data_IF_945055701189
#
_entry.id   IF_945055701189
#
_cell.length_a   1.000
_cell.length_b   1.000
_cell.length_c   1.000
_cell.angle_alpha   90.00
_cell.angle_beta   90.00
_cell.angle_gamma   90.00
#
_symmetry.space_group_name_H-M   'P 1'
#
loop_
_entity.id
_entity.type
_entity.pdbx_description
1 polymer ?
#
# COMPACT_ATOMS: atom_id res chain seq x y z
N UNK A 1 11.63 10.25 -3.30
CA UNK A 1 10.39 9.66 -2.68
C UNK A 1 10.96 9.70 -1.12
N UNK A 2 9.75 10.59 -0.15
CA UNK A 2 10.06 10.41 1.59
C UNK A 2 8.41 9.80 1.48
N UNK A 3 8.40 9.41 3.29
CA UNK A 3 6.73 8.58 3.35
C UNK A 3 6.45 10.22 3.83
N UNK A 4 5.16 10.59 3.21
CA UNK A 4 4.47 11.71 3.63
C UNK A 4 3.22 10.37 4.35
N UNK A 5 2.96 11.51 5.55
CA UNK A 5 1.71 11.53 6.58
C UNK A 5 0.79 12.28 6.82
N UNK A 6 0.84 13.57 5.90
CA UNK A 6 0.03 14.25 6.15
C UNK A 6 -0.91 14.82 4.56
N UNK A 7 -2.08 14.39 4.21
CA UNK A 7 -2.56 15.24 2.89
C UNK A 7 -3.72 15.59 2.53
N UNK A 8 -3.32 16.43 1.65
CA UNK A 8 -4.41 17.38 1.16
C UNK A 8 -5.74 16.89 0.81
N UNK A 9 -7.02 17.23 1.05
CA UNK A 9 -8.73 16.34 0.60
C UNK A 9 -8.56 16.21 -0.50
N UNK A 10 -7.82 16.48 -1.82
CA UNK A 10 -7.67 16.81 -2.84
C UNK A 10 -7.93 15.73 -3.79
N UNK A 11 -8.86 14.93 -4.09
CA UNK A 11 -8.80 13.50 -4.88
C UNK A 11 -7.56 13.43 -6.10
N UNK A 12 -7.29 12.64 -6.12
CA UNK A 12 -6.14 12.22 -7.15
C UNK A 12 -6.96 11.73 -8.60
N UNK A 13 -6.54 12.53 -9.68
CA UNK A 13 -6.90 12.70 -10.64
C UNK A 13 -7.16 10.76 -11.33
N UNK A 14 -7.83 10.43 -11.57
CA UNK A 14 -7.73 9.10 -12.58
C UNK A 14 -7.17 8.70 -12.97
N UNK A 15 -6.57 9.56 -14.34
CA UNK A 15 -5.54 9.18 -15.48
C UNK A 15 -4.31 9.00 -14.56
N UNK A 16 -3.97 10.06 -13.26
CA UNK A 16 -2.19 10.37 -12.71
C UNK A 16 -2.61 8.36 -11.72
N UNK A 17 -4.06 8.57 -11.07
CA UNK A 17 -3.72 6.84 -9.90
C UNK A 17 -3.77 5.69 -11.19
N UNK A 18 -4.06 5.97 -12.75
CA UNK A 18 -4.24 4.71 -13.38
C UNK A 18 -2.29 4.51 -13.58
N UNK A 19 -1.34 5.55 -14.15
CA UNK A 19 -0.96 5.37 -14.10
C UNK A 19 0.05 4.81 -13.20
N UNK A 20 0.06 4.95 -11.78
CA UNK A 20 0.64 4.77 -10.77
C UNK A 20 0.44 3.14 -10.66
N UNK A 21 -0.47 2.91 -10.34
CA UNK A 21 -1.09 1.18 -10.17
C UNK A 21 -0.87 0.53 -11.76
N UNK A 22 -0.32 1.22 -12.50
CA UNK A 22 0.49 0.40 -13.51
C UNK A 22 1.69 0.07 -13.43
N UNK A 23 2.28 1.26 -12.88
CA UNK A 23 3.72 0.79 -12.77
C UNK A 23 3.73 -0.19 -11.52
N UNK A 24 2.95 -0.39 -10.75
CA UNK A 24 2.94 -1.43 -10.01
C UNK A 24 3.05 -2.64 -10.71
N UNK A 25 2.16 -2.43 -11.45
CA UNK A 25 2.17 -4.21 -12.45
C UNK A 25 3.53 -4.23 -13.04
N UNK A 26 3.99 -3.13 -13.14
CA UNK A 26 5.65 -4.17 -13.98
C UNK A 26 6.66 -4.57 -12.79
N UNK A 27 6.21 -4.28 -11.56
CA UNK A 27 6.88 -4.67 -10.59
C UNK A 27 8.23 -6.55 -10.73
N UNK A 28 9.15 -6.90 -10.55
CA UNK A 28 9.48 -8.34 -10.56
C UNK A 28 8.74 -9.40 -9.72
N UNK A 29 8.43 -10.19 -10.06
CA UNK A 29 8.07 -11.51 -9.57
C UNK A 29 8.86 -12.80 -9.18
N UNK A 30 8.81 -13.50 -8.39
CA UNK A 30 9.61 -14.87 -8.18
C UNK A 30 9.05 -15.57 -9.55
N UNK A 31 9.67 -16.51 -10.25
CA UNK A 31 9.43 -16.90 -11.45
C UNK A 31 8.33 -16.27 -12.99
N UNK A 32 8.32 -14.90 -12.60
CA UNK A 32 7.47 -14.20 -13.33
C UNK A 32 6.23 -14.17 -13.24
N UNK A 33 5.72 -14.99 -12.13
CA UNK A 33 4.22 -15.68 -11.59
C UNK A 33 3.00 -14.25 -11.45
N UNK A 34 3.68 -13.45 -11.13
CA UNK A 34 2.54 -11.90 -11.35
C UNK A 34 1.53 -12.36 -9.83
N UNK A 35 2.14 -12.85 -8.85
CA UNK A 35 1.32 -13.27 -8.02
C UNK A 35 0.60 -12.32 -7.49
N UNK A 36 0.95 -10.84 -7.13
CA UNK A 36 0.01 -9.80 -6.65
C UNK A 36 -0.86 -9.41 -7.07
N UNK A 37 -1.93 -8.88 -6.08
CA UNK A 37 -3.15 -8.07 -6.86
C UNK A 37 -3.29 -6.85 -6.17
N UNK A 38 -3.09 -5.76 -7.03
CA UNK A 38 -3.28 -4.01 -6.40
C UNK A 38 -4.95 -3.99 -6.18
N UNK A 39 -5.30 -3.14 -5.17
CA UNK A 39 -6.79 -3.21 -4.87
C UNK A 39 -6.61 -1.07 -4.66
N UNK A 40 -7.20 -0.70 -5.68
CA UNK A 40 -7.30 0.99 -5.53
C UNK A 40 -8.83 1.26 -4.32
N UNK A 41 -8.46 1.54 -3.16
CA UNK A 41 -9.74 1.93 -2.24
C UNK A 41 -10.19 3.25 -2.42
N UNK A 42 -11.08 3.70 -3.31
CA UNK A 42 -11.18 4.64 -3.40
C UNK A 42 -12.74 5.75 -2.52
N UNK A 43 -13.45 4.60 -2.41
CA UNK A 43 -14.77 4.73 -1.61
C UNK A 43 -14.71 5.15 -0.15
N UNK A 44 -15.06 5.85 0.16
CA UNK A 44 -14.74 6.19 1.62
C UNK A 44 -15.50 5.24 2.76
N UNK A 45 -16.63 4.88 2.47
CA UNK A 45 -17.06 3.69 2.85
C UNK A 45 -16.14 2.33 3.17
N UNK A 46 -15.46 2.28 2.30
CA UNK A 46 -14.26 1.08 2.27
C UNK A 46 -12.86 1.75 3.23
N UNK A 47 -12.67 3.15 2.88
CA UNK A 47 -11.25 3.66 3.27
C UNK A 47 -11.72 3.42 5.16
N UNK A 48 -12.60 4.25 5.26
CA UNK A 48 -13.09 3.83 6.48
C UNK A 48 -13.03 2.62 7.22
N UNK A 49 -13.67 1.97 6.49
CA UNK A 49 -13.71 0.10 7.14
C UNK A 49 -11.69 -0.05 7.17
N UNK A 50 -11.03 -0.29 6.28
CA UNK A 50 -9.87 -0.67 6.83
C UNK A 50 -9.44 0.44 7.97
N UNK A 51 -9.43 1.67 7.47
CA UNK A 51 -8.71 2.97 8.69
C UNK A 51 -9.44 1.56 10.46
N UNK A 52 -10.89 1.38 10.85
CA UNK A 52 -11.02 0.52 11.75
C UNK A 52 -10.53 -0.78 11.67
N UNK A 53 -10.11 -1.60 10.61
CA UNK A 53 -9.56 -3.05 11.18
C UNK A 53 -8.11 -2.85 11.15
N UNK A 54 -7.65 -1.99 10.72
CA UNK A 54 -6.09 -1.37 11.00
C UNK A 54 -5.89 -1.08 12.39
N UNK A 55 -6.98 0.23 12.69
CA UNK A 55 -6.64 0.12 13.99
C UNK A 55 -6.64 -0.37 15.01
N UNK A 56 -7.53 -1.60 15.11
CA UNK A 56 -8.18 -2.39 15.90
C UNK A 56 -6.93 -3.23 16.35
N UNK A 57 -6.25 -3.75 14.89
CA UNK A 57 -4.85 -4.30 14.88
C UNK A 57 -3.99 -3.82 16.03
N UNK A 58 -3.30 -2.40 15.61
CA UNK A 58 -2.50 -1.60 16.65
C UNK A 58 -3.39 -1.65 18.07
N UNK A 59 -4.59 -1.77 18.23
CA UNK A 59 -5.28 -1.95 19.28
C UNK A 59 -5.26 -0.54 20.08
N UNK A 60 -5.22 1.03 19.13
CA UNK A 60 -5.31 2.27 19.59
C UNK A 60 -6.48 2.95 18.29
N UNK A 61 -6.68 3.74 18.54
CA UNK A 61 -7.96 4.87 18.25
C UNK A 61 -7.22 5.96 17.04
N UNK A 62 -6.52 5.37 16.03
CA UNK A 62 -5.77 6.47 15.21
C UNK A 62 -6.12 6.23 13.85
N UNK A 63 -5.89 7.02 13.00
CA UNK A 63 -6.19 6.30 11.43
C UNK A 63 -4.60 6.16 10.97
N UNK A 64 -5.06 5.20 10.79
CA UNK A 64 -2.87 4.63 10.31
C UNK A 64 -2.48 5.04 8.79
N UNK A 65 -3.84 5.46 7.87
CA UNK A 65 -4.02 6.27 6.58
C UNK A 65 -4.00 7.69 6.47
N UNK A 66 -3.79 8.18 7.94
CA UNK A 66 -3.21 9.82 7.46
C UNK A 66 -4.66 10.07 6.90
N UNK A 67 -5.89 10.19 6.60
CA UNK A 67 -6.68 10.86 5.97
C UNK A 67 -6.27 11.28 4.56
N UNK A 68 -5.47 10.21 3.87
CA UNK A 68 -5.03 9.65 2.26
C UNK A 68 -7.13 9.69 1.99
N UNK A 69 -6.71 10.29 0.69
CA UNK A 69 -7.96 10.36 -0.19
C UNK A 69 -8.06 9.24 -1.10
N UNK A 70 -7.06 8.07 -0.83
CA UNK A 70 -6.56 6.39 -1.89
C UNK A 70 -5.89 5.94 -0.79
N UNK A 71 -6.46 4.90 -0.45
CA UNK A 71 -5.61 3.26 0.00
C UNK A 71 -5.18 2.60 -1.01
N UNK A 72 -4.14 2.71 -1.82
CA UNK A 72 -3.69 1.25 -2.12
C UNK A 72 -3.67 -0.16 -1.54
N UNK A 73 -3.66 -1.20 -1.61
CA UNK A 73 -3.50 -2.00 -0.93
C UNK A 73 -3.19 -3.23 -1.87
N UNK A 74 -2.33 -3.96 -0.78
CA UNK A 74 -1.21 -5.06 -1.85
C UNK A 74 -1.79 -6.14 -1.08
N UNK A 75 -1.73 -7.28 -2.25
CA UNK A 75 -2.44 -8.58 -1.77
C UNK A 75 -1.96 -9.45 -2.52
N UNK A 76 -0.72 -10.78 -1.91
CA UNK A 76 -0.31 -11.96 -2.68
C UNK A 76 -1.35 -13.18 -2.28
N UNK A 77 -0.76 -14.06 -3.37
CA UNK A 77 -1.73 -15.55 -3.56
C UNK A 77 -1.21 -15.74 -2.19
N UNK A 78 -1.86 -16.52 -1.18
CA UNK A 78 -1.08 -17.09 0.25
C UNK A 78 -0.44 -18.55 0.01
N UNK A 79 -0.72 -19.06 -1.62
CA UNK A 79 -0.06 -20.34 -2.09
C UNK A 79 0.88 -20.22 -2.04
N UNK A 80 1.52 -18.98 -2.78
CA UNK A 80 3.06 -18.69 -3.22
C UNK A 80 4.04 -18.71 -2.17
N UNK A 81 5.36 -19.06 -2.21
CA UNK A 81 6.28 -19.28 -1.17
C UNK A 81 7.13 -17.29 -1.16
N UNK A 82 6.65 -16.61 -2.64
CA UNK A 82 7.36 -15.89 -2.43
C UNK A 82 5.99 -14.21 -2.29
N UNK A 83 5.00 -14.98 -2.40
CA UNK A 83 4.46 -13.69 -2.12
C UNK A 83 4.34 -12.16 -1.15
N UNK A 84 5.04 -12.34 -0.71
CA UNK A 84 5.66 -11.40 0.67
C UNK A 84 6.53 -10.43 -0.34
N UNK A 85 7.57 -11.53 -0.98
CA UNK A 85 8.54 -10.59 -1.76
C UNK A 85 8.09 -9.27 -3.05
N UNK A 86 7.13 -10.70 -3.44
CA UNK A 86 6.59 -9.82 -5.17
C UNK A 86 5.68 -8.71 -4.59
N UNK A 87 5.40 -9.12 -3.99
CA UNK A 87 3.98 -7.59 -2.72
C UNK A 87 4.45 -6.57 -2.92
N UNK A 88 6.06 -6.87 -2.01
CA UNK A 88 6.61 -5.59 -1.57
C UNK A 88 7.91 -4.99 -2.70
N UNK A 89 7.70 -5.74 -3.72
CA UNK A 89 8.35 -5.34 -4.97
C UNK A 89 7.27 -4.13 -5.88
N UNK A 90 6.21 -4.82 -5.73
CA UNK A 90 4.70 -3.76 -6.42
C UNK A 90 4.59 -2.68 -5.42
N UNK A 91 4.59 -2.43 -4.17
CA UNK A 91 4.71 -1.33 -3.15
C UNK A 91 5.68 -0.06 -3.18
N UNK A 92 7.12 -0.78 -3.72
CA UNK A 92 7.74 0.00 -4.48
C UNK A 92 7.92 0.73 -5.14
N UNK A 93 7.77 -0.05 -6.38
CA UNK A 93 7.33 0.74 -7.47
C UNK A 93 5.82 1.81 -8.10
N UNK A 94 4.75 0.96 -7.15
CA UNK A 94 3.70 2.44 -6.57
C UNK A 94 4.19 3.50 -5.70
N UNK A 95 5.15 3.28 -4.68
CA UNK A 95 5.46 4.46 -4.26
C UNK A 95 7.05 5.06 -4.98
N UNK A 96 7.62 4.79 -5.66
CA UNK A 96 8.15 5.60 -6.92
C UNK A 96 7.59 6.38 -7.84
N UNK A 97 6.26 5.61 -8.63
CA UNK A 97 5.54 5.78 -9.67
C UNK A 97 4.78 7.18 -9.17
N UNK A 98 4.09 7.02 -7.21
CA UNK A 98 3.21 8.16 -7.23
C UNK A 98 4.45 9.56 -6.87
N UNK A 99 5.66 9.39 -6.31
CA UNK A 99 6.58 10.04 -6.52
C UNK A 99 6.49 10.95 -7.54
N UNK A 100 6.88 10.12 -8.65
CA UNK A 100 7.11 11.12 -10.31
C UNK A 100 6.27 11.50 -10.87
N UNK A 101 4.79 11.18 -10.32
CA UNK A 101 3.07 12.00 -10.50
C UNK A 101 3.11 13.14 -9.70
N UNK A 102 4.28 13.35 -8.53
CA UNK A 102 4.16 14.57 -8.02
C UNK A 102 2.97 14.10 -6.23
N UNK A 103 2.41 12.57 -6.17
CA UNK A 103 2.13 12.80 -5.28
C UNK A 103 2.81 12.31 -3.70
N UNK A 104 2.48 12.03 -2.71
CA UNK A 104 2.86 11.97 -1.73
C UNK A 104 2.18 10.41 -1.73
N UNK A 105 2.96 9.51 -0.82
CA UNK A 105 2.72 8.43 -0.29
C UNK A 105 3.52 7.87 0.96
N UNK A 106 3.09 6.84 1.36
CA UNK A 106 3.94 5.82 2.56
C UNK A 106 3.41 4.40 3.18
N UNK A 107 4.09 3.82 3.43
CA UNK A 107 3.94 2.13 3.36
C UNK A 107 2.42 2.47 4.60
N UNK A 108 1.95 1.29 4.56
CA UNK A 108 1.12 0.89 6.09
C UNK A 108 1.63 -0.31 5.69
N UNK A 109 1.29 -0.82 7.67
CA UNK A 109 1.20 -1.85 7.80
C UNK A 109 0.27 -2.82 8.01
N UNK A 110 0.13 -3.80 8.08
CA UNK A 110 -0.91 -5.23 9.10
C UNK A 110 -1.85 -5.38 8.28
N UNK A 111 -2.02 -5.00 7.07
CA UNK A 111 -3.23 -5.92 5.99
C UNK A 111 -2.83 -7.76 6.34
N UNK A 112 -2.17 -8.24 6.09
CA UNK A 112 -1.28 -9.55 6.59
C UNK A 112 -2.45 -9.82 7.31
N UNK A 113 -2.84 -9.34 8.94
CA UNK A 113 -3.39 -9.73 10.23
C UNK A 113 -4.75 -8.99 9.67
N UNK A 114 -5.17 -7.96 9.00
CA UNK A 114 -6.55 -7.78 8.20
C UNK A 114 -6.96 -8.83 7.55
N UNK A 115 -6.33 -8.99 6.61
CA UNK A 115 -6.82 -9.96 5.15
C UNK A 115 -6.43 -11.31 5.84
N UNK A 116 -5.92 -11.62 6.88
CA UNK A 116 -5.82 -13.39 7.05
C UNK A 116 -7.36 -12.95 8.45
N UNK A 117 -7.67 -12.64 9.08
CA UNK A 117 -8.91 -11.74 9.87
C UNK A 117 -10.64 -12.40 9.22
N UNK A 118 -11.62 -12.66 9.89
CA UNK A 118 -12.56 -13.03 9.10
C UNK A 118 -13.20 -11.96 8.46
N UNK A 119 -13.03 -10.38 9.14
CA UNK A 119 -13.43 -9.25 8.44
C UNK A 119 -12.68 -8.80 7.25
N UNK A 120 -11.44 -9.23 7.18
CA UNK A 120 -10.60 -8.90 6.19
C UNK A 120 -10.88 -9.60 5.02
N UNK A 121 -11.73 -11.11 5.10
CA UNK A 121 -11.91 -11.88 4.49
C UNK A 121 -13.23 -11.21 4.26
N UNK A 122 -14.36 -11.21 4.48
CA UNK A 122 -15.55 -10.12 3.99
C UNK A 122 -15.25 -8.88 3.36
N UNK A 123 -13.69 -8.25 3.49
CA UNK A 123 -13.47 -7.62 2.64
C UNK A 123 -13.36 -8.41 1.32
N UNK A 124 -12.46 -9.40 0.87
CA UNK A 124 -12.33 -9.90 -0.16
C UNK A 124 -13.63 -10.63 -0.55
N UNK A 125 -14.68 -11.00 0.09
CA UNK A 125 -15.68 -11.10 -1.03
C UNK A 125 -16.24 -10.16 -1.32
N UNK A 126 -16.68 -8.67 -0.66
CA UNK A 126 -17.53 -7.64 -1.17
C UNK A 126 -16.13 -7.12 -2.53
N UNK A 127 -15.30 -7.32 -2.40
CA UNK A 127 -14.59 -6.96 -3.37
C UNK A 127 -14.38 -7.89 -5.02
N UNK A 128 -15.19 -9.33 -4.83
CA UNK A 128 -15.22 -10.31 -5.53
C UNK A 128 -13.79 -11.11 -5.90
N UNK A 129 -13.13 -10.99 -4.36
CA UNK A 129 -11.63 -11.74 -4.67
C UNK A 129 -11.81 -13.09 -3.61
N UNK A 130 -10.63 -13.63 -4.68
CA UNK A 130 -10.64 -15.01 -3.70
C UNK A 130 -10.08 -14.59 -2.19
N UNK A 131 -10.59 -15.73 -1.23
CA UNK A 131 -10.50 -15.71 -0.22
C UNK A 131 -9.11 -16.05 0.35
N UNK A 132 -8.28 -16.20 -0.27
CA UNK A 132 -6.83 -17.29 -0.30
C UNK A 132 -6.08 -16.02 -0.34
N UNK A 133 -6.07 -14.90 -0.64
CA UNK A 133 -5.20 -13.57 -0.54
C UNK A 133 -4.95 -13.19 0.34
N UNK A 134 -3.88 -13.06 0.40
CA UNK A 134 -3.13 -12.13 1.87
C UNK A 134 -2.63 -10.73 1.78
N UNK A 135 -2.67 -9.71 2.84
CA UNK A 135 -2.33 -8.87 2.90
C UNK A 135 -1.08 -8.81 2.67
N UNK A 136 -0.07 -8.46 2.33
CA UNK A 136 1.20 -7.47 1.77
C UNK A 136 1.52 -6.10 2.66
N UNK A 137 0.93 -5.20 1.97
CA UNK A 137 0.74 -3.85 2.83
C UNK A 137 0.11 -2.92 1.83
N UNK A 138 0.00 -2.04 2.57
CA UNK A 138 -1.12 -0.73 1.73
C UNK A 138 0.28 0.22 1.66
N UNK A 139 -0.60 1.25 0.68
CA UNK A 139 -0.16 2.91 0.82
C UNK A 139 -1.21 3.59 1.10
N UNK A 140 -0.87 4.51 1.83
CA UNK A 140 -1.93 5.82 1.73
C UNK A 140 -1.19 6.62 0.70
N UNK A 141 -1.69 7.66 -0.25
CA UNK A 141 -1.57 8.03 -1.45
C UNK A 141 -2.76 9.07 -2.06
N UNK A 142 -1.59 10.32 -1.68
CA UNK A 142 -2.78 11.39 -2.28
C UNK A 142 -1.82 13.01 -2.25
N UNK A 143 -1.98 13.98 -2.83
CA UNK A 143 -1.03 15.08 -2.68
C UNK A 143 -0.38 15.27 -0.93
N UNK A 144 0.76 15.41 -0.95
CA UNK A 144 1.07 16.25 0.06
C UNK A 144 0.59 17.42 0.90
N UNK A 145 -0.05 17.22 2.11
CA UNK A 145 -0.17 18.94 2.77
C UNK A 145 0.72 19.75 3.32
N UNK A 146 1.93 19.09 3.53
CA UNK A 146 3.42 20.30 3.60
C UNK A 146 4.56 19.28 2.52
N UNK A 147 5.88 19.93 2.88
CA UNK A 147 7.17 19.54 2.85
C UNK A 147 7.33 17.96 3.32
N UNK A 148 8.37 17.53 2.13
CA UNK A 148 8.61 16.36 2.40
C UNK A 148 9.12 16.71 3.73
N UNK A 149 9.66 15.36 4.69
CA UNK A 149 10.81 15.19 5.30
C UNK A 149 11.91 14.93 4.95
N UNK A 150 13.20 15.30 5.95
CA UNK A 150 14.09 14.87 5.37
C UNK A 150 14.89 14.02 5.40
N UNK A 151 15.88 13.57 4.61
CA UNK A 151 16.21 11.88 4.54
C UNK A 151 17.57 11.94 5.99
N UNK A 152 17.03 11.54 6.92
CA UNK A 152 17.83 10.72 7.81
C UNK A 152 19.33 10.51 6.90
N UNK A 153 20.80 10.65 7.58
CA UNK A 153 22.09 9.85 7.41
C UNK A 153 21.63 8.59 7.31
N UNK A 154 22.22 8.23 6.46
CA UNK A 154 22.64 6.78 6.35
C UNK A 154 23.56 5.94 7.33
N UNK A 155 23.55 4.52 7.56
CA UNK A 155 24.15 4.20 8.69
C UNK A 155 25.52 3.60 7.65
N UNK A 156 26.57 3.93 8.88
CA UNK A 156 27.69 3.93 7.85
C UNK A 156 27.78 1.86 7.93
N UNK A 157 28.65 1.69 6.81
CA UNK A 157 28.64 0.26 6.52
C UNK A 157 27.22 -0.39 5.40
N UNK A 158 26.68 0.51 5.32
CA UNK A 158 25.35 0.16 4.67
C UNK A 158 25.86 -0.85 3.71
N UNK A 159 26.82 -0.42 2.44
CA UNK A 159 27.23 -1.31 1.62
C UNK A 159 28.84 -1.59 1.69
N UNK A 160 28.59 -3.02 1.47
CA UNK A 160 30.08 -4.27 1.51
C UNK A 160 30.45 -4.46 0.19
N UNK A 161 31.94 -3.88 0.23
CA UNK A 161 32.74 -4.65 -1.30
C UNK A 161 33.76 -5.46 -0.66
N UNK A 162 33.47 -6.89 -1.63
CA UNK A 162 34.20 -8.31 -0.87
C UNK A 162 34.98 -8.35 -2.15
#
# INVERSE_FOLDING_TARGET
RRSIRAYKPDAVPADVLARVLEAGTYAPSAMGEQSATIVAVETKAYRDRLTKLNAAVIGKDVDPYYGAPVIVVVLGDGGKANYMADGSCVLENLMLAAHAEGLGSVWVNREREIFDSPDGKALLRDWGLPETLRGVGAIALGYAAGPAPEAAPRKENYIVHV
#
